data_IF_473588721722
#
_entry.id   IF_473588721722
#
_cell.length_a   1.000
_cell.length_b   1.000
_cell.length_c   1.000
_cell.angle_alpha   90.00
_cell.angle_beta   90.00
_cell.angle_gamma   90.00
#
_symmetry.space_group_name_H-M   'P 1'
#
loop_
_entity.id
_entity.type
_entity.pdbx_description
1 polymer ?
#
# COMPACT_ATOMS: atom_id res chain seq x y z
N UNK A 1 -4.63 -9.76 2.63
CA UNK A 1 -4.25 -9.25 0.95
C UNK A 1 -3.16 -9.38 0.92
N UNK A 2 -2.97 -10.41 -0.51
CA UNK A 2 -1.15 -10.83 -0.88
C UNK A 2 -1.10 -10.25 -2.25
N UNK A 3 -0.27 -9.50 -2.54
CA UNK A 3 0.38 -8.84 -3.35
C UNK A 3 1.71 -9.92 -4.06
N UNK A 4 1.42 -9.95 -5.11
CA UNK A 4 2.78 -10.06 -6.18
C UNK A 4 3.04 -9.71 -7.09
N UNK A 5 4.58 -9.80 -7.19
CA UNK A 5 5.00 -8.51 -8.18
C UNK A 5 6.27 -8.45 -8.36
N UNK A 6 7.13 -7.59 -8.90
CA UNK A 6 8.42 -7.40 -9.26
C UNK A 6 9.18 -6.15 -8.86
N UNK A 7 10.49 -5.43 -7.98
CA UNK A 7 10.23 -4.61 -7.21
C UNK A 7 11.12 -3.95 -7.99
N UNK A 8 10.80 -2.49 -8.81
CA UNK A 8 11.88 -1.65 -9.03
C UNK A 8 12.36 -0.47 -8.30
N UNK A 9 13.79 -0.21 -8.48
CA UNK A 9 14.25 1.10 -7.37
C UNK A 9 13.87 2.41 -8.10
N UNK A 10 12.98 3.54 -7.67
CA UNK A 10 13.24 4.48 -8.27
C UNK A 10 14.40 5.34 -7.61
N UNK A 11 15.40 6.14 -8.37
CA UNK A 11 16.63 7.13 -8.28
C UNK A 11 15.94 8.41 -8.72
N UNK A 12 15.11 8.71 -9.48
CA UNK A 12 14.89 9.89 -9.31
C UNK A 12 14.74 10.78 -7.71
N UNK A 13 15.13 11.74 -8.04
CA UNK A 13 14.59 12.68 -6.81
C UNK A 13 12.89 13.29 -6.33
N UNK A 14 12.65 13.50 -7.56
CA UNK A 14 11.49 14.37 -7.82
C UNK A 14 10.45 13.26 -7.26
N UNK A 15 10.47 11.82 -7.90
CA UNK A 15 9.76 10.64 -8.16
C UNK A 15 10.13 10.17 -6.38
N UNK A 16 11.42 9.96 -5.89
CA UNK A 16 11.80 9.82 -4.69
C UNK A 16 10.64 10.69 -3.32
N UNK A 17 10.73 11.88 -3.45
CA UNK A 17 10.24 12.87 -3.02
C UNK A 17 8.59 12.53 -2.60
N UNK A 18 7.94 12.48 -3.90
CA UNK A 18 6.69 12.21 -4.02
C UNK A 18 5.97 10.81 -3.59
N UNK A 19 6.66 9.51 -3.61
CA UNK A 19 6.68 8.62 -3.28
C UNK A 19 6.75 8.63 -1.78
N UNK A 20 7.44 9.29 -0.94
CA UNK A 20 7.56 9.18 0.63
C UNK A 20 6.37 9.81 0.79
N UNK A 21 6.16 10.92 0.43
CA UNK A 21 4.93 11.64 0.56
C UNK A 21 3.77 10.35 0.10
N UNK A 22 3.53 9.86 -0.16
CA UNK A 22 2.22 8.83 -0.44
C UNK A 22 2.32 8.11 0.63
N UNK A 23 3.44 7.67 1.02
CA UNK A 23 3.64 6.62 2.35
C UNK A 23 3.07 7.40 3.72
N UNK A 24 4.18 8.62 3.88
CA UNK A 24 3.62 9.37 5.20
C UNK A 24 2.75 9.93 5.41
N UNK A 25 1.40 10.10 4.19
CA UNK A 25 0.25 10.45 4.28
C UNK A 25 -0.59 8.86 5.07
N UNK A 26 -0.54 8.03 4.82
CA UNK A 26 -0.79 6.75 5.04
C UNK A 26 -0.87 6.87 6.82
N UNK A 27 0.31 7.63 7.49
CA UNK A 27 0.65 7.91 8.73
C UNK A 27 -0.18 9.21 9.83
N UNK A 28 0.32 10.37 8.71
CA UNK A 28 -0.14 11.50 8.92
C UNK A 28 -0.64 12.29 8.26
N UNK A 29 -1.56 13.23 8.33
CA UNK A 29 -2.32 14.20 7.31
C UNK A 29 -1.60 15.46 7.73
N UNK A 30 -0.64 15.66 7.13
CA UNK A 30 0.39 16.53 7.50
C UNK A 30 1.37 16.39 6.28
N UNK A 31 1.58 17.83 5.82
CA UNK A 31 2.71 17.86 4.38
C UNK A 31 4.40 18.35 5.29
N UNK A 32 4.64 16.86 4.28
CA UNK A 32 6.14 17.05 5.50
C UNK A 32 7.58 17.56 4.14
N UNK A 33 8.14 18.27 4.54
CA UNK A 33 9.67 18.78 4.11
C UNK A 33 10.41 17.66 4.29
N UNK A 34 11.17 17.42 3.00
CA UNK A 34 12.36 16.28 2.56
C UNK A 34 13.33 17.20 2.77
N UNK A 35 14.92 16.97 3.19
CA UNK A 35 16.43 17.94 3.09
C UNK A 35 16.64 16.61 2.11
N UNK A 36 17.43 17.17 0.93
CA UNK A 36 18.10 17.07 -0.11
C UNK A 36 19.14 15.57 0.15
N UNK A 37 19.72 15.99 1.20
CA UNK A 37 20.82 14.47 1.67
C UNK A 37 19.89 13.23 1.98
N UNK A 38 18.65 13.48 2.85
CA UNK A 38 17.71 12.62 3.36
C UNK A 38 17.09 11.66 1.86
N UNK A 39 16.66 12.26 1.34
CA UNK A 39 15.77 11.72 0.02
C UNK A 39 16.98 10.90 -0.82
N UNK A 40 18.30 11.52 -0.95
CA UNK A 40 18.96 10.87 -2.06
C UNK A 40 19.44 9.19 -1.38
N UNK A 41 20.05 9.47 0.07
CA UNK A 41 20.76 8.40 1.01
C UNK A 41 18.82 7.24 1.36
N UNK A 42 17.97 7.45 0.99
CA UNK A 42 17.25 6.67 0.74
C UNK A 42 16.64 5.32 -0.35
N UNK A 43 16.25 4.43 -0.48
CA UNK A 43 16.16 3.48 -1.64
C UNK A 43 14.76 3.44 -1.56
N UNK A 44 13.84 3.42 -2.77
CA UNK A 44 12.53 3.27 -2.34
C UNK A 44 12.33 2.28 -3.36
N UNK A 45 11.34 1.44 -3.04
CA UNK A 45 10.80 0.19 -3.56
C UNK A 45 9.76 0.08 -4.08
N UNK A 46 9.49 0.55 -5.30
CA UNK A 46 8.30 0.59 -5.98
C UNK A 46 7.81 -0.71 -6.74
N UNK A 47 6.70 -1.43 -5.87
CA UNK A 47 6.27 -2.72 -6.34
C UNK A 47 5.43 -2.65 -7.58
N UNK A 48 5.26 -3.07 -8.58
CA UNK A 48 4.88 -3.40 -9.80
C UNK A 48 3.72 -4.70 -9.20
N UNK A 49 2.86 -4.59 -9.57
CA UNK A 49 1.84 -5.17 -8.81
C UNK A 49 1.34 -6.15 -10.07
N UNK A 50 1.68 -7.56 -9.91
CA UNK A 50 1.20 -8.64 -10.95
C UNK A 50 -0.22 -9.68 -10.29
N UNK A 51 0.16 -9.83 -9.42
CA UNK A 51 -1.00 -10.37 -8.80
C UNK A 51 -1.59 -9.88 -7.46
N UNK A 52 -2.99 -9.77 -7.68
CA UNK A 52 -3.80 -9.41 -5.99
C UNK A 52 -4.61 -10.78 -5.90
N UNK A 53 -3.97 -11.29 -4.74
CA UNK A 53 -5.01 -12.29 -4.17
C UNK A 53 -5.46 -11.79 -2.50
N UNK A 54 -6.55 -12.21 -2.60
CA UNK A 54 -7.08 -11.47 -1.06
C UNK A 54 -8.58 -12.89 -0.20
N UNK A 55 -7.78 -13.61 0.55
CA UNK A 55 -8.98 -14.74 1.60
C UNK A 55 -9.07 -14.08 2.64
N UNK A 56 -9.94 -14.30 2.83
CA UNK A 56 -10.89 -13.60 4.03
C UNK A 56 -11.38 -14.80 4.72
N UNK A 57 -10.82 -14.57 6.36
CA UNK A 57 -10.65 -15.64 7.69
C UNK A 57 -11.96 -14.80 8.36
N UNK A 58 -12.45 -16.24 8.80
CA UNK A 58 -13.73 -15.57 10.12
C UNK A 58 -15.09 -15.34 9.63
N UNK A 59 -15.28 -16.32 8.76
CA UNK A 59 -16.85 -16.35 7.94
C UNK A 59 -17.49 -17.29 8.95
N UNK A 60 -18.61 -17.04 9.21
CA UNK A 60 -19.30 -17.93 10.67
C UNK A 60 -20.27 -19.18 9.69
N UNK A 61 -20.39 -19.84 10.27
CA UNK A 61 -20.85 -21.31 9.98
C UNK A 61 -22.13 -20.89 9.05
N UNK A 62 -22.10 -21.85 7.78
CA UNK A 62 -23.74 -21.25 6.86
C UNK A 62 -24.57 -21.63 7.90
N UNK A 63 -25.73 -20.66 8.46
CA UNK A 63 -27.03 -21.09 9.11
C UNK A 63 -26.77 -19.71 10.25
N UNK A 64 -25.76 -18.27 10.32
CA UNK A 64 -25.65 -17.34 11.14
C UNK A 64 -26.25 -16.39 10.80
N UNK A 65 -27.01 -15.84 11.93
CA UNK A 65 -27.58 -14.53 11.47
C UNK A 65 -26.70 -13.04 10.36
N UNK A 66 -25.47 -13.51 10.88
CA UNK A 66 -24.69 -12.07 9.94
C UNK A 66 -23.44 -12.85 8.59
N UNK A 67 -24.03 -14.58 8.40
CA UNK A 67 -23.69 -15.12 7.60
C UNK A 67 -24.28 -13.87 6.21
N UNK A 68 -22.88 -13.91 4.97
CA UNK A 68 -22.88 -12.90 4.29
C UNK A 68 -23.78 -12.94 2.88
N UNK A 69 -25.09 -13.19 3.23
CA UNK A 69 -26.17 -12.75 2.24
C UNK A 69 -26.85 -11.34 2.09
N UNK A 70 -25.59 -10.65 1.99
CA UNK A 70 -25.94 -8.88 1.96
C UNK A 70 -25.08 -8.59 0.56
N UNK A 71 -25.38 -8.99 -0.85
CA UNK A 71 -25.21 -8.53 -1.92
C UNK A 71 -25.40 -7.27 -1.82
N UNK A 72 -24.48 -6.07 -1.32
CA UNK A 72 -24.52 -4.90 -1.85
C UNK A 72 -24.03 -4.80 -2.60
N UNK A 73 -24.73 -4.41 -4.04
CA UNK A 73 -23.81 -3.74 -5.03
C UNK A 73 -23.46 -2.60 -5.32
#
# INVERSE_FOLDING_TARGET
>A
VICEGEVEFEDDFAEKEKALHIIMRQYVDKKFTYSVPAVNNVKIWKLRMDSVGAKEFGIMRPGSISYKDRMEF
#
